data_IF_915796032816
#
_entry.id   IF_915796032816
#
_cell.length_a   1.000
_cell.length_b   1.000
_cell.length_c   1.000
_cell.angle_alpha   90.00
_cell.angle_beta   90.00
_cell.angle_gamma   90.00
#
_symmetry.space_group_name_H-M   'P 1'
#
loop_
_entity.id
_entity.type
_entity.pdbx_description
1 polymer ?
#
# COMPACT_ATOMS: atom_id res chain seq x y z
N UNK A 1 -8.10 0.65 -17.56
CA UNK A 1 -8.63 2.09 -17.55
C UNK A 1 -7.46 2.67 -16.67
N UNK A 2 -7.19 4.38 -16.67
CA UNK A 2 -6.05 4.61 -16.36
C UNK A 2 -7.22 6.19 -15.73
N UNK A 3 -6.44 6.91 -15.11
CA UNK A 3 -7.14 8.20 -14.28
C UNK A 3 -6.18 9.04 -14.01
N UNK A 4 -5.95 9.98 -15.13
CA UNK A 4 -4.82 10.57 -15.19
C UNK A 4 -5.40 12.13 -14.54
N UNK A 5 -6.47 12.16 -14.71
CA UNK A 5 -7.14 13.68 -13.89
C UNK A 5 -7.46 13.74 -12.28
N UNK A 6 -6.65 14.55 -11.24
CA UNK A 6 -6.42 14.65 -10.51
C UNK A 6 -7.47 16.30 -9.97
N UNK A 7 -8.44 16.16 -10.33
CA UNK A 7 -9.02 18.17 -10.37
C UNK A 7 -10.47 17.36 -10.41
N UNK A 8 -11.20 16.06 -10.68
CA UNK A 8 -11.97 15.60 -10.80
C UNK A 8 -13.25 16.13 -9.33
N UNK A 9 -14.36 16.27 -9.15
CA UNK A 9 -15.06 16.59 -8.13
C UNK A 9 -15.01 14.93 -7.34
N UNK A 10 -14.83 15.15 -5.64
CA UNK A 10 -15.27 14.23 -4.86
C UNK A 10 -16.50 13.95 -4.64
N UNK A 11 -16.57 12.91 -5.00
CA UNK A 11 -17.73 11.83 -4.44
C UNK A 11 -18.37 12.38 -3.12
N UNK A 12 -19.33 12.34 -2.73
CA UNK A 12 -20.16 12.23 -1.15
C UNK A 12 -21.14 11.40 -0.62
N UNK A 13 -21.02 10.85 0.67
CA UNK A 13 -21.99 10.14 0.80
C UNK A 13 -23.56 10.74 0.55
N UNK A 14 -23.84 11.97 0.43
CA UNK A 14 -24.90 12.76 -0.21
C UNK A 14 -25.34 12.14 -1.46
N UNK A 15 -24.10 12.33 -2.33
CA UNK A 15 -23.76 12.28 -3.96
C UNK A 15 -24.38 10.48 -3.73
N UNK A 16 -23.48 9.88 -3.09
CA UNK A 16 -24.06 8.57 -3.21
C UNK A 16 -25.40 7.86 -3.31
N UNK A 17 -25.87 8.26 -1.89
CA UNK A 17 -27.51 8.23 -1.65
C UNK A 17 -28.01 8.79 -2.71
N UNK A 18 -27.95 9.58 -3.15
CA UNK A 18 -28.83 10.15 -4.36
C UNK A 18 -28.86 9.63 -5.80
N UNK A 19 -27.77 8.76 -5.60
CA UNK A 19 -27.61 7.96 -6.91
C UNK A 19 -27.40 8.59 -7.87
N UNK A 20 -26.07 9.68 -8.17
CA UNK A 20 -25.73 10.77 -9.12
C UNK A 20 -25.17 9.88 -10.04
N UNK A 21 -24.22 8.54 -9.52
CA UNK A 21 -23.33 8.10 -10.40
C UNK A 21 -23.89 6.54 -10.89
N UNK A 22 -24.88 6.99 -11.84
CA UNK A 22 -25.81 4.95 -11.51
C UNK A 22 -24.48 4.08 -12.42
N UNK A 23 -23.38 4.77 -13.12
CA UNK A 23 -22.82 3.58 -13.88
C UNK A 23 -21.63 2.89 -13.00
N UNK A 24 -21.70 3.34 -11.59
CA UNK A 24 -20.95 2.89 -10.49
C UNK A 24 -22.09 2.44 -9.52
N UNK A 25 -22.93 2.33 -9.54
CA UNK A 25 -23.76 1.37 -8.66
C UNK A 25 -24.26 -0.21 -9.73
N UNK A 26 -24.22 -1.30 -8.84
CA UNK A 26 -24.28 -2.50 -9.26
C UNK A 26 -25.61 -2.96 -8.77
N UNK A 27 -26.25 -1.73 -8.08
CA UNK A 27 -27.79 -2.31 -7.29
C UNK A 27 -27.41 -1.99 -5.66
N UNK A 28 -28.77 -1.62 -5.31
CA UNK A 28 -29.03 -1.20 -3.84
C UNK A 28 -28.44 -2.02 -2.96
N UNK A 29 -27.14 -1.90 -1.83
CA UNK A 29 -26.93 -2.48 -0.88
C UNK A 29 -27.57 -2.89 0.39
N UNK A 30 -27.72 -3.72 1.24
CA UNK A 30 -28.71 -3.08 2.41
C UNK A 30 -27.48 -2.47 3.35
N UNK A 31 -26.42 -2.07 2.95
CA UNK A 31 -25.55 -1.20 4.11
C UNK A 31 -26.50 0.01 3.87
N UNK A 32 -26.62 0.48 2.60
CA UNK A 32 -27.42 1.98 2.30
C UNK A 32 -28.49 2.10 3.27
N UNK A 33 -29.46 1.05 3.76
CA UNK A 33 -30.27 1.13 4.71
C UNK A 33 -29.60 1.61 6.21
N UNK A 34 -28.45 1.33 6.79
CA UNK A 34 -28.13 1.65 7.48
C UNK A 34 -27.27 2.76 7.75
N UNK A 35 -27.19 3.57 9.20
CA UNK A 35 -26.73 4.72 9.21
C UNK A 35 -25.51 4.98 9.00
N UNK A 36 -24.78 4.14 8.02
CA UNK A 36 -23.14 4.38 7.81
C UNK A 36 -22.81 4.96 6.37
N UNK A 37 -22.40 5.66 5.93
CA UNK A 37 -21.71 6.87 5.24
C UNK A 37 -20.80 5.50 4.19
N UNK A 38 -21.53 5.43 2.83
CA UNK A 38 -20.48 4.57 2.42
C UNK A 38 -19.10 4.89 1.45
N UNK A 39 -19.05 6.59 1.46
CA UNK A 39 -17.94 6.75 0.79
C UNK A 39 -16.56 7.53 1.90
N UNK A 40 -17.38 7.81 3.08
CA UNK A 40 -16.86 8.56 3.83
C UNK A 40 -15.67 7.28 5.17
N UNK A 41 -17.04 6.43 5.19
CA UNK A 41 -16.14 5.43 6.42
C UNK A 41 -15.35 4.29 5.27
N UNK A 42 -15.62 3.97 4.44
CA UNK A 42 -14.57 3.01 3.77
C UNK A 42 -13.28 3.26 3.47
N UNK A 43 -12.20 3.68 4.30
CA UNK A 43 -11.16 3.92 3.95
C UNK A 43 -10.17 3.40 2.73
N UNK A 44 -8.80 3.87 1.94
CA UNK A 44 -7.83 2.97 0.81
C UNK A 44 -7.16 2.05 1.78
N UNK A 45 -7.10 1.48 1.83
CA UNK A 45 -6.23 0.03 2.64
C UNK A 45 -4.54 0.03 2.13
N UNK A 46 -3.33 1.31 3.49
CA UNK A 46 -2.37 0.85 2.73
C UNK A 46 -1.48 0.17 2.67
N UNK A 47 -1.95 -1.26 3.15
CA UNK A 47 -1.30 -2.45 2.52
C UNK A 47 -1.22 -2.80 1.35
N UNK A 48 -2.92 -2.76 0.28
CA UNK A 48 -3.31 -2.92 -0.89
C UNK A 48 -2.69 -2.25 -1.77
N UNK A 49 -3.28 -0.56 -1.65
CA UNK A 49 -2.71 0.89 -1.93
C UNK A 49 -1.14 0.87 -2.23
N UNK A 50 -1.02 0.81 -1.40
CA UNK A 50 0.36 1.29 -1.38
C UNK A 50 1.58 0.02 -1.64
N UNK A 51 1.67 -0.86 -1.11
CA UNK A 51 2.58 -1.27 -0.52
C UNK A 51 2.78 -2.51 -1.62
N UNK A 52 1.99 -3.58 -1.63
CA UNK A 52 0.96 -4.55 -2.98
C UNK A 52 0.77 -3.99 -4.71
N UNK A 53 0.52 -2.47 -4.24
CA UNK A 53 -0.48 -1.99 -5.67
C UNK A 53 1.24 -0.76 -6.06
N UNK A 54 1.68 0.29 -5.47
CA UNK A 54 2.43 1.27 -6.06
C UNK A 54 3.97 0.93 -5.82
N UNK A 55 4.20 0.27 -4.97
CA UNK A 55 6.17 0.46 -4.19
C UNK A 55 6.22 -1.38 -5.17
N UNK A 56 5.29 -2.23 -5.33
CA UNK A 56 5.32 -3.22 -6.10
C UNK A 56 5.74 -2.92 -7.35
N UNK A 57 4.65 -2.04 -8.29
CA UNK A 57 4.73 -1.50 -9.32
C UNK A 57 6.18 -0.63 -9.97
N UNK A 58 5.94 -0.19 -8.93
CA UNK A 58 7.64 0.59 -8.98
C UNK A 58 8.43 -0.02 -9.07
N UNK A 59 9.02 -0.74 -8.08
CA UNK A 59 10.24 -2.07 -8.16
C UNK A 59 10.33 -3.13 -9.63
N UNK A 60 9.09 -3.62 -10.63
CA UNK A 60 8.72 -4.59 -11.09
C UNK A 60 9.17 -3.45 -12.41
N UNK A 61 9.07 -2.18 -12.52
CA UNK A 61 9.60 -1.33 -14.05
C UNK A 61 10.98 -0.63 -13.62
N UNK A 62 11.22 -1.05 -12.25
CA UNK A 62 13.00 -0.89 -12.22
C UNK A 62 13.62 -2.15 -12.56
N UNK A 63 13.30 -2.95 -12.38
CA UNK A 63 13.99 -4.71 -12.59
C UNK A 63 13.05 -5.32 -13.73
N UNK A 64 12.23 -5.23 -13.96
CA UNK A 64 11.84 -6.40 -14.93
C UNK A 64 10.93 -5.23 -16.79
N UNK A 65 11.24 -3.68 -16.35
CA UNK A 65 10.72 -2.59 -17.57
C UNK A 65 11.25 -2.72 -18.82
N UNK A 66 10.65 -1.45 -19.30
CA UNK A 66 11.65 -1.36 -20.47
C UNK A 66 12.80 -0.85 -19.96
N UNK A 67 14.16 -0.82 -21.21
CA UNK A 67 15.44 -0.45 -20.65
C UNK A 67 15.39 0.98 -20.88
N UNK A 68 14.53 1.75 -21.29
CA UNK A 68 14.53 3.34 -20.78
C UNK A 68 14.03 3.74 -19.26
N UNK A 69 13.27 2.55 -18.95
CA UNK A 69 13.04 2.88 -17.42
C UNK A 69 13.66 1.89 -16.49
N UNK A 70 14.42 0.70 -16.44
CA UNK A 70 14.78 0.03 -15.51
C UNK A 70 16.28 0.13 -15.27
N UNK A 71 16.67 0.07 -14.14
CA UNK A 71 17.88 -0.43 -13.73
C UNK A 71 18.90 -0.80 -14.95
N UNK A 72 20.11 -0.57 -14.70
CA UNK A 72 20.97 -1.56 -15.40
C UNK A 72 21.62 -2.56 -14.90
N UNK A 73 22.11 -3.72 -15.35
CA UNK A 73 22.74 -4.85 -14.87
C UNK A 73 23.24 -4.75 -14.05
N UNK A 74 24.35 -3.86 -14.07
CA UNK A 74 25.40 -3.61 -12.63
C UNK A 74 24.43 -2.89 -11.50
N UNK A 75 23.34 -1.66 -11.80
CA UNK A 75 22.94 -1.27 -10.70
C UNK A 75 21.90 -2.16 -10.15
N UNK A 76 21.45 -3.39 -11.19
CA UNK A 76 20.76 -4.77 -10.20
C UNK A 76 21.65 -5.21 -9.40
N UNK A 77 22.25 -5.86 -9.96
CA UNK A 77 23.17 -6.81 -9.47
C UNK A 77 23.60 -5.89 -8.05
N UNK A 78 24.08 -4.71 -8.04
CA UNK A 78 24.83 -4.34 -6.49
C UNK A 78 23.90 -3.88 -5.73
N UNK A 79 22.39 -3.67 -6.38
CA UNK A 79 21.05 -3.28 -5.27
C UNK A 79 20.73 -4.72 -4.26
N UNK A 80 21.41 -5.84 -5.10
CA UNK A 80 20.90 -7.56 -4.66
C UNK A 80 22.10 -7.62 -3.44
N UNK A 81 23.36 -7.20 -3.74
CA UNK A 81 23.79 -7.03 -2.84
C UNK A 81 24.09 -6.30 -1.31
N UNK A 82 23.63 -5.15 -2.07
CA UNK A 82 23.45 -4.38 -1.03
C UNK A 82 21.99 -4.62 0.55
N UNK A 83 21.49 -5.18 -0.11
CA UNK A 83 19.71 -5.92 0.37
C UNK A 83 20.68 -7.43 1.34
N UNK A 84 21.16 -7.90 0.54
CA UNK A 84 22.37 -8.69 1.33
C UNK A 84 22.54 -9.03 2.18
N UNK A 85 23.59 -7.37 2.13
CA UNK A 85 24.02 -7.02 3.23
C UNK A 85 23.43 -6.07 4.70
N UNK A 86 22.17 -5.37 3.64
CA UNK A 86 21.54 -5.10 4.94
C UNK A 86 20.55 -6.40 6.05
N UNK A 87 20.76 -7.32 4.45
CA UNK A 87 19.48 -8.72 6.02
C UNK A 87 20.49 -9.37 6.91
N UNK A 88 22.05 -9.02 7.16
CA UNK A 88 22.34 -9.18 8.21
C UNK A 88 22.60 -8.09 9.63
N UNK A 89 21.48 -6.94 9.16
CA UNK A 89 21.63 -6.46 10.60
C UNK A 89 20.10 -6.07 10.52
N UNK A 90 19.10 -6.66 9.93
CA UNK A 90 17.53 -6.51 10.03
C UNK A 90 17.44 -7.73 10.96
N UNK A 91 16.54 -7.01 12.21
CA UNK A 91 16.46 -8.08 13.49
C UNK A 91 14.70 -8.93 13.00
N UNK A 92 14.61 -9.96 13.30
CA UNK A 92 13.35 -10.31 13.01
C UNK A 92 12.30 -10.27 14.42
N UNK A 93 12.77 -9.14 15.06
CA UNK A 93 11.96 -8.43 16.54
C UNK A 93 11.63 -7.20 16.03
N UNK A 94 12.46 -6.45 15.32
CA UNK A 94 11.95 -5.34 14.75
C UNK A 94 11.06 -5.23 13.42
N UNK A 95 11.25 -6.17 12.82
CA UNK A 95 10.53 -6.70 11.16
C UNK A 95 9.58 -8.08 11.02
N UNK A 96 8.43 -8.21 11.05
CA UNK A 96 8.22 -9.45 10.80
C UNK A 96 8.20 -10.19 9.73
N UNK A 97 9.26 -9.75 8.82
CA UNK A 97 10.42 -10.43 8.08
C UNK A 97 11.37 -9.77 7.46
N UNK A 98 12.53 -10.85 7.31
CA UNK A 98 13.84 -10.84 6.74
C UNK A 98 13.52 -10.40 5.71
N UNK A 99 14.22 -9.07 4.80
CA UNK A 99 13.79 -8.73 3.08
C UNK A 99 14.64 -10.13 2.55
N UNK A 100 13.82 -10.27 1.48
CA UNK A 100 14.02 -11.43 0.44
C UNK A 100 14.74 -10.80 -0.83
N UNK A 101 15.44 -11.14 -1.19
CA UNK A 101 16.79 -10.51 -2.73
C UNK A 101 15.41 -10.09 -3.26
N UNK A 102 16.02 -9.15 -4.00
CA UNK A 102 15.30 -8.46 -5.23
C UNK A 102 15.30 -9.88 -6.47
N UNK A 103 15.51 -10.63 -6.55
CA UNK A 103 15.23 -12.12 -7.73
C UNK A 103 14.09 -12.50 -7.21
N UNK A 104 13.73 -12.31 -5.97
CA UNK A 104 12.33 -13.21 -5.26
C UNK A 104 11.49 -12.10 -5.52
N UNK A 105 11.42 -10.87 -6.30
CA UNK A 105 10.03 -9.87 -6.16
C UNK A 105 8.56 -10.23 -6.58
N UNK A 106 8.52 -10.96 -7.33
CA UNK A 106 7.43 -11.36 -7.21
C UNK A 106 6.50 -12.37 -6.44
N UNK A 107 7.19 -12.95 -5.22
CA UNK A 107 6.86 -13.58 -4.03
C UNK A 107 7.12 -12.65 -2.89
N UNK A 108 7.67 -11.80 -2.80
CA UNK A 108 7.29 -10.41 -2.22
C UNK A 108 5.84 -10.44 -1.55
N UNK A 109 5.86 -10.26 0.28
CA UNK A 109 4.64 -10.05 0.21
C UNK A 109 4.44 -8.20 1.01
N UNK A 110 3.78 -7.75 0.96
CA UNK A 110 3.43 -6.46 1.57
C UNK A 110 4.29 -5.52 2.72
N UNK A 111 4.78 -7.22 3.72
CA UNK A 111 5.49 -6.39 4.60
C UNK A 111 6.80 -6.00 4.12
N UNK A 112 7.01 -6.85 3.00
CA UNK A 112 8.74 -6.55 2.16
C UNK A 112 8.38 -5.29 1.62
N UNK A 113 7.53 -5.15 1.13
CA UNK A 113 7.47 -3.89 0.05
C UNK A 113 6.94 -2.50 1.23
N UNK A 114 6.82 -2.86 2.17
CA UNK A 114 6.95 -1.88 3.21
C UNK A 114 7.97 -1.27 3.84
N UNK A 115 8.81 -2.44 4.13
CA UNK A 115 10.07 -2.66 4.58
C UNK A 115 10.67 -1.64 3.65
N UNK A 116 10.76 -1.61 2.59
CA UNK A 116 11.77 -1.25 1.30
C UNK A 116 11.27 -0.09 0.94
N UNK A 117 10.03 0.28 1.13
CA UNK A 117 9.70 1.85 1.06
C UNK A 117 9.98 2.72 2.22
N UNK A 118 9.95 2.38 3.26
CA UNK A 118 10.08 2.86 4.46
C UNK A 118 11.47 3.11 4.99
N UNK A 119 12.29 1.95 4.62
CA UNK A 119 13.56 1.63 5.20
C UNK A 119 15.25 1.39 4.21
N UNK A 120 15.21 0.48 3.60
CA UNK A 120 16.46 -0.14 2.60
C UNK A 120 16.05 1.06 1.31
N UNK A 121 14.99 1.06 1.07
CA UNK A 121 14.78 1.73 -0.70
C UNK A 121 15.57 3.29 -0.67
N UNK A 122 15.27 4.25 -0.10
CA UNK A 122 15.91 5.01 0.16
C UNK A 122 17.79 5.08 0.20
N UNK A 123 18.35 3.65 0.52
CA UNK A 123 19.40 4.15 0.56
C UNK A 123 20.08 3.48 -0.43
N UNK A 124 19.64 1.75 -0.73
CA UNK A 124 19.74 0.86 -1.69
C UNK A 124 19.65 1.95 -3.60
N UNK A 125 18.66 2.47 -3.70
CA UNK A 125 18.31 2.74 -4.87
C UNK A 125 19.01 4.25 -5.06
N UNK A 126 19.92 4.71 -4.40
CA UNK A 126 20.39 6.37 -4.46
C UNK A 126 21.85 5.63 -4.98
N UNK A 127 21.70 6.85 -6.33
CA UNK A 127 22.96 6.66 -7.01
C UNK A 127 22.49 5.23 -8.51
N UNK A 128 21.45 4.31 -7.82
CA UNK A 128 21.42 3.10 -9.33
C UNK A 128 20.19 3.47 -9.86
N UNK A 129 18.82 4.54 -9.82
CA UNK A 129 17.98 4.72 -10.33
C UNK A 129 18.52 6.13 -11.21
N UNK A 130 17.77 6.94 -12.29
CA UNK A 130 18.28 8.09 -12.90
C UNK A 130 17.47 8.85 -11.53
N UNK A 131 17.76 10.16 -11.44
CA UNK A 131 17.80 11.43 -10.82
C UNK A 131 16.03 11.54 -10.79
N UNK A 132 15.94 11.56 -11.58
CA UNK A 132 14.42 11.62 -12.21
C UNK A 132 13.35 10.59 -11.02
N UNK A 133 13.14 9.53 -11.19
CA UNK A 133 12.93 8.41 -10.91
C UNK A 133 13.67 8.23 -9.50
N UNK A 134 14.59 8.25 -8.64
CA UNK A 134 14.60 8.58 -7.60
C UNK A 134 14.23 9.59 -6.83
N UNK A 135 13.94 10.95 -7.39
CA UNK A 135 13.71 12.08 -6.53
C UNK A 135 11.93 11.52 -6.88
N UNK A 136 11.54 11.22 -7.76
CA UNK A 136 10.02 10.53 -7.84
C UNK A 136 9.90 9.27 -6.56
N UNK A 137 10.49 8.52 -6.24
CA UNK A 137 10.42 7.77 -4.96
C UNK A 137 10.84 7.83 -3.84
N UNK A 138 11.56 9.33 -3.73
CA UNK A 138 11.96 9.89 -2.38
C UNK A 138 10.53 10.82 -2.33
N UNK A 139 9.87 10.99 -3.02
CA UNK A 139 8.54 11.82 -2.66
C UNK A 139 7.60 11.40 -2.03
N UNK A 140 7.18 9.64 -2.44
CA UNK A 140 6.90 8.78 -2.30
C UNK A 140 6.88 8.34 -0.61
N UNK A 141 8.36 7.86 -0.32
CA UNK A 141 9.21 7.24 0.46
C UNK A 141 8.44 7.97 1.54
N UNK A 142 8.82 9.67 1.19
CA UNK A 142 8.73 11.12 2.14
C UNK A 142 6.97 11.03 2.74
N UNK A 143 6.42 11.35 1.92
CA UNK A 143 5.09 10.84 2.00
C UNK A 143 4.15 9.85 2.89
N UNK A 144 4.85 8.77 2.76
CA UNK A 144 4.57 7.52 3.33
C UNK A 144 5.08 7.15 4.77
N UNK A 145 5.73 8.24 5.12
CA UNK A 145 6.92 8.20 6.20
C UNK A 145 6.11 9.40 6.77
N UNK A 146 5.48 10.11 6.31
CA UNK A 146 4.75 11.29 7.21
C UNK A 146 3.38 10.52 7.58
N UNK A 147 2.41 10.02 6.83
CA UNK A 147 1.30 9.40 7.06
C UNK A 147 1.47 8.22 7.95
N UNK A 148 2.58 7.59 8.28
CA UNK A 148 2.50 6.52 8.85
C UNK A 148 3.72 6.95 10.73
N UNK A 149 3.77 8.16 11.00
CA UNK A 149 4.03 8.56 11.78
C UNK A 149 3.00 9.74 12.38
N UNK A 150 2.35 8.86 13.83
CA UNK A 150 1.33 9.89 14.53
C UNK A 150 1.31 11.58 14.75
N UNK A 151 2.90 11.81 15.16
CA UNK A 151 3.26 13.26 15.28
C UNK A 151 3.29 13.85 14.16
N UNK A 152 4.34 13.59 13.10
CA UNK A 152 3.74 13.88 11.36
C UNK A 152 2.85 14.01 10.90
N UNK A 153 2.01 13.27 11.24
CA UNK A 153 0.66 12.77 10.22
C UNK A 153 -0.03 13.90 10.88
N UNK A 154 0.21 14.47 12.00
CA UNK A 154 -0.63 15.52 12.61
C UNK A 154 -0.41 17.03 12.08
N UNK A 155 1.30 17.14 12.27
CA UNK A 155 1.75 18.32 11.91
C UNK A 155 1.81 18.63 10.29
N UNK A 156 2.38 17.24 9.63
CA UNK A 156 2.67 17.65 7.80
C UNK A 156 1.45 16.48 7.14
N UNK A 157 0.62 16.55 7.07
CA UNK A 157 -0.68 16.16 6.22
C UNK A 157 -0.67 16.60 4.95
N UNK A 158 -0.90 18.17 4.90
CA UNK A 158 -0.88 18.64 3.72
C UNK A 158 0.47 18.60 2.78
N UNK A 159 1.57 18.53 3.93
CA UNK A 159 2.95 18.53 2.84
C UNK A 159 2.93 16.79 2.41
N UNK A 160 2.70 16.04 3.13
CA UNK A 160 2.55 14.52 2.52
C UNK A 160 1.13 14.54 1.26
N UNK A 161 0.62 15.16 1.13
CA UNK A 161 -0.51 14.94 0.00
C UNK A 161 -0.01 16.14 -1.07
N UNK A 162 0.72 16.64 -1.08
CA UNK A 162 1.31 17.77 -2.32
C UNK A 162 2.80 16.87 -2.46
N UNK A 163 3.05 16.16 -1.74
CA UNK A 163 3.90 15.23 -2.43
C UNK A 163 3.50 13.77 -3.30
N UNK A 164 2.41 13.21 -2.73
CA UNK A 164 1.32 12.44 -3.53
C UNK A 164 0.85 12.99 -4.83
N UNK A 165 0.37 14.07 -4.29
CA UNK A 165 0.07 14.79 -5.91
C UNK A 165 1.15 15.13 -7.15
N UNK A 166 2.08 15.73 -6.53
CA UNK A 166 3.38 15.56 -7.20
C UNK A 166 3.84 14.20 -7.37
N UNK A 167 3.26 13.44 -7.07
CA UNK A 167 4.15 11.78 -7.49
C UNK A 167 2.84 11.28 -8.59
N UNK A 168 2.11 12.05 -8.22
CA UNK A 168 0.78 11.18 -9.46
C UNK A 168 1.61 11.92 -10.75
N UNK A 169 1.38 13.36 -10.54
CA UNK A 169 1.40 14.43 -11.62
C UNK A 169 2.48 13.76 -12.56
N UNK A 170 3.95 13.48 -11.86
CA UNK A 170 4.90 13.29 -12.65
C UNK A 170 5.04 11.58 -12.95
N UNK A 171 3.78 10.95 -12.62
CA UNK A 171 4.10 9.55 -13.08
C UNK A 171 3.93 9.08 -14.51
N UNK A 172 3.33 9.76 -15.18
CA UNK A 172 2.73 9.65 -16.84
C UNK A 172 4.42 9.65 -17.59
N UNK A 173 5.30 11.04 -16.88
CA UNK A 173 6.28 10.96 -17.94
C UNK A 173 7.64 10.38 -17.16
N UNK A 174 7.70 9.59 -16.53
CA UNK A 174 8.07 8.56 -16.02
C UNK A 174 8.31 7.33 -16.24
N UNK A 175 6.92 7.05 -16.59
CA UNK A 175 6.83 5.17 -16.71
C UNK A 175 5.14 5.21 -17.90
N UNK A 176 4.55 6.20 -18.11
CA UNK A 176 3.79 6.09 -19.24
C UNK A 176 2.15 6.57 -18.53
N UNK A 177 1.44 7.32 -19.19
CA UNK A 177 0.03 7.52 -18.46
C UNK A 177 -1.04 6.39 -18.50
N UNK A 178 -0.91 4.95 -19.26
CA UNK A 178 -1.34 3.88 -19.81
C UNK A 178 -1.05 3.13 -18.19
N UNK A 179 -0.13 3.42 -17.10
CA UNK A 179 0.07 2.97 -15.84
C UNK A 179 -0.51 3.42 -14.51
N UNK A 180 -0.89 4.53 -15.01
CA UNK A 180 -1.75 5.72 -13.86
C UNK A 180 -3.43 4.93 -13.59
N UNK A 181 -2.98 3.93 -13.22
CA UNK A 181 -4.08 2.83 -12.75
C UNK A 181 -4.77 3.34 -11.39
N UNK A 182 -6.12 2.52 -10.84
CA UNK A 182 -6.35 2.85 -9.35
C UNK A 182 -5.63 3.62 -8.18
N UNK A 183 -4.35 2.43 -8.13
CA UNK A 183 -3.77 2.70 -7.03
C UNK A 183 -3.01 3.71 -7.23
N UNK A 184 -2.43 4.19 -8.18
CA UNK A 184 -1.32 5.39 -8.67
C UNK A 184 -2.37 6.70 -8.11
N UNK A 185 -3.51 6.82 -9.22
CA UNK A 185 -4.43 7.54 -8.98
C UNK A 185 -5.09 7.95 -7.10
N UNK A 186 -5.10 7.19 -6.26
CA UNK A 186 -5.96 7.13 -5.00
C UNK A 186 -5.04 7.67 -4.19
N UNK A 187 -3.37 7.39 -4.68
CA UNK A 187 -2.48 8.04 -3.60
C UNK A 187 -2.80 9.65 -2.91
N UNK A 188 -3.15 10.54 -4.04
CA UNK A 188 -3.98 11.87 -3.59
C UNK A 188 -4.97 11.65 -2.28
N UNK A 189 -5.63 10.86 -2.31
CA UNK A 189 -6.81 10.89 -1.46
C UNK A 189 -6.66 10.28 -0.16
N UNK A 190 -5.75 9.14 -0.14
CA UNK A 190 -4.81 8.38 1.59
C UNK A 190 -4.49 9.91 2.31
N UNK A 191 -4.18 10.91 2.00
CA UNK A 191 -4.07 12.07 3.58
C UNK A 191 -5.69 12.00 4.23
N UNK A 192 -6.13 12.09 3.24
CA UNK A 192 -7.75 12.68 3.63
C UNK A 192 -8.64 11.27 4.41
N UNK A 193 -7.95 10.32 4.15
CA UNK A 193 -8.69 8.86 5.31
C UNK A 193 -7.44 8.98 6.68
N UNK A 194 -6.09 9.38 6.21
CA UNK A 194 -5.32 9.63 7.67
C UNK A 194 -5.72 10.91 8.54
N UNK A 195 -6.83 11.89 7.96
CA UNK A 195 -7.14 12.68 8.61
C UNK A 195 -8.16 12.33 9.34
N UNK A 196 -9.29 11.09 9.05
CA UNK A 196 -10.14 10.91 9.47
C UNK A 196 -9.90 9.41 10.73
N UNK A 197 -9.09 8.62 10.30
CA UNK A 197 -8.94 7.81 10.85
C UNK A 197 -7.27 7.55 11.70
N UNK A 198 -6.75 8.30 11.64
CA UNK A 198 -5.16 8.71 11.96
C UNK A 198 -3.92 7.88 10.76
N UNK A 199 -2.97 7.49 11.30
CA UNK A 199 -2.18 7.17 11.07
C UNK A 199 -2.37 5.78 10.45
N UNK A 200 -1.72 5.42 8.90
CA UNK A 200 -2.32 4.62 8.17
C UNK A 200 -2.29 2.79 8.60
N UNK A 201 -1.68 2.75 9.67
CA UNK A 201 -1.40 1.82 10.17
C UNK A 201 -2.81 1.09 11.35
N UNK A 202 -3.39 2.28 11.62
CA UNK A 202 -4.69 2.38 12.02
C UNK A 202 -6.11 1.59 11.22
N UNK A 203 -5.81 2.00 9.98
CA UNK A 203 -6.69 1.20 9.31
C UNK A 203 -6.68 0.15 7.91
N UNK A 204 -5.06 -0.16 8.64
CA UNK A 204 -4.63 -1.15 7.26
C UNK A 204 -4.68 -2.27 7.70
N UNK A 205 -5.27 -3.48 6.55
CA UNK A 205 -5.54 -4.69 6.61
C UNK A 205 -4.31 -5.56 6.93
N UNK A 206 -3.27 -5.24 7.31
CA UNK A 206 -1.87 -6.23 8.17
C UNK A 206 -2.63 -6.63 9.58
N UNK A 207 -3.52 -5.99 9.72
CA UNK A 207 -3.87 -6.28 11.39
C UNK A 207 -4.47 -7.72 11.02
N UNK A 208 -5.51 -7.60 10.25
CA UNK A 208 -6.93 -8.14 9.59
C UNK A 208 -6.51 -9.69 9.09
N UNK A 209 -6.01 -9.44 8.02
CA UNK A 209 -5.03 -10.17 7.47
C UNK A 209 -4.73 -11.42 8.31
N UNK A 210 -3.79 -11.18 9.22
CA UNK A 210 -3.15 -11.54 10.32
C UNK A 210 -4.00 -12.45 10.95
N UNK A 211 -4.93 -11.80 11.57
CA UNK A 211 -6.02 -12.56 12.48
C UNK A 211 -7.03 -12.92 11.59
N UNK A 212 -7.33 -13.18 10.68
CA UNK A 212 -8.03 -14.03 9.60
C UNK A 212 -7.30 -15.37 9.47
N UNK A 213 -5.70 -15.04 8.90
CA UNK A 213 -4.99 -16.74 8.98
C UNK A 213 -4.82 -17.10 10.33
N UNK A 214 -4.97 -16.91 11.70
CA UNK A 214 -5.45 -17.30 13.06
C UNK A 214 -6.40 -18.10 12.91
N UNK A 215 -7.68 -17.62 12.60
CA UNK A 215 -8.90 -17.82 12.57
C UNK A 215 -8.81 -18.80 11.85
N UNK A 216 -8.62 -19.24 10.17
CA UNK A 216 -8.51 -20.18 9.13
C UNK A 216 -7.65 -21.71 9.77
N UNK A 217 -6.54 -20.95 10.80
CA UNK A 217 -5.86 -22.14 10.88
C UNK A 217 -6.75 -23.02 11.99
N UNK A 218 -7.49 -22.87 13.19
CA UNK A 218 -8.25 -23.25 13.48
C UNK A 218 -9.55 -24.23 12.56
N UNK A 219 -9.70 -23.39 11.66
CA UNK A 219 -10.71 -24.63 10.55
C UNK A 219 -10.13 -25.78 10.14
N UNK A 220 -9.80 -26.47 10.53
CA UNK A 220 -9.16 -28.00 9.46
C UNK A 220 -9.67 -28.24 8.84
N UNK A 221 -11.01 -28.05 8.33
CA UNK A 221 -12.19 -28.45 7.28
C UNK A 221 -13.28 -27.32 7.08
N UNK A 222 -13.98 -27.58 5.79
CA UNK A 222 -15.45 -26.76 5.84
C UNK A 222 -16.46 -27.13 6.46
N UNK A 223 -16.72 -28.52 7.37
CA UNK A 223 -17.57 -29.29 7.93
C UNK A 223 -17.62 -28.08 9.29
N UNK A 224 -18.46 -27.77 9.91
CA UNK A 224 -19.25 -28.00 11.09
C UNK A 224 -18.00 -26.18 11.58
N UNK A 225 -17.78 -25.28 10.69
CA UNK A 225 -16.85 -23.76 10.84
C UNK A 225 -16.92 -23.40 12.48
N UNK A 226 -17.83 -23.60 12.68
CA UNK A 226 -18.50 -22.34 14.11
C UNK A 226 -17.58 -23.66 15.03
N UNK A 227 -18.42 -24.69 15.25
CA UNK A 227 -18.41 -25.79 15.82
C UNK A 227 -16.66 -25.84 16.16
N UNK A 228 -16.13 -26.51 15.21
CA UNK A 228 -14.62 -26.56 15.08
C UNK A 228 -13.72 -25.44 15.98
N UNK A 229 -14.39 -23.92 15.83
CA UNK A 229 -13.59 -22.40 15.98
C UNK A 229 -14.02 -22.16 17.46
N UNK A 230 -15.04 -22.29 18.01
CA UNK A 230 -15.35 -22.76 19.52
C UNK A 230 -14.72 -23.43 20.46
N UNK A 231 -14.54 -25.35 19.59
CA UNK A 231 -13.44 -26.08 20.50
C UNK A 231 -12.22 -25.73 20.39
N UNK A 232 -12.24 -24.86 19.26
CA UNK A 232 -10.42 -24.93 19.55
C UNK A 232 -9.77 -23.51 20.32
N UNK A 233 -11.14 -22.52 20.21
CA UNK A 233 -11.09 -21.39 21.43
C UNK A 233 -11.21 -21.94 22.86
N UNK A 234 -12.06 -22.68 23.14
CA UNK A 234 -11.99 -23.33 24.31
C UNK A 234 -10.85 -23.84 25.07
N UNK A 235 -10.19 -25.38 24.01
CA UNK A 235 -8.79 -25.29 23.96
C UNK A 235 -7.47 -24.05 24.77
N UNK A 236 -7.75 -23.08 23.73
CA UNK A 236 -6.52 -22.43 24.14
C UNK A 236 -6.45 -21.67 25.07
N UNK A 237 -7.84 -21.34 25.97
CA UNK A 237 -7.91 -20.88 27.22
C UNK A 237 -7.94 -21.79 28.28
N UNK A 238 -7.61 -23.09 27.89
CA UNK A 238 -7.13 -23.94 29.11
C UNK A 238 -6.02 -24.29 29.43
N UNK A 239 -5.16 -23.14 28.41
CA UNK A 239 -3.57 -23.35 28.73
C UNK A 239 -3.33 -22.00 29.15
#
# INVERSE_FOLDING_TARGET
MTFPDLSATLRSDASFRANVYEEYHTGRTPLEELSVDLVDQFPLDYMHLICLGVMKQLLLFWIKGNIAIRMTKEDYNSSIVELEKFRKFIHQRDFSRMPRSLQEIDRWKASEFRQFLLYTGPIILKNKLKDDQYTHFMSLHCAVRILTCEKLCLEYNEYAKQLLKYFVENFDLLYGPEYIGHNVHNLIHIPNDAVRFGVLDNFSAFKFENHMSEIKNMLKTSNRPLEQFINRTFEKRAY
#
